data_IF_247007078576
#
_entry.id   IF_247007078576
#
_cell.length_a   1.000
_cell.length_b   1.000
_cell.length_c   1.000
_cell.angle_alpha   90.00
_cell.angle_beta   90.00
_cell.angle_gamma   90.00
#
_symmetry.space_group_name_H-M   'P 1'
#
loop_
_entity.id
_entity.type
_entity.pdbx_description
1 polymer ?
#
# COMPACT_ATOMS: atom_id res chain seq x y z
N UNK A 1 2.08 -37.73 -1.94
CA UNK A 1 3.28 -37.67 -1.78
C UNK A 1 3.78 -37.24 0.36
N UNK A 2 2.67 -36.20 0.71
CA UNK A 2 2.75 -35.53 2.06
C UNK A 2 2.20 -37.17 2.97
N UNK A 3 1.43 -37.53 2.51
CA UNK A 3 0.69 -38.75 3.61
C UNK A 3 1.31 -39.94 3.52
N UNK A 4 2.47 -40.19 2.81
CA UNK A 4 3.65 -41.43 2.90
C UNK A 4 4.78 -40.78 4.11
N UNK A 5 5.22 -39.72 3.58
CA UNK A 5 5.99 -38.90 4.75
C UNK A 5 5.60 -38.92 5.92
N UNK A 6 4.43 -38.81 6.48
CA UNK A 6 3.15 -38.42 7.60
C UNK A 6 3.31 -40.00 8.43
N UNK A 7 3.28 -40.57 7.55
CA UNK A 7 2.79 -42.28 8.34
C UNK A 7 4.54 -43.05 7.94
N UNK A 8 5.11 -42.77 7.43
CA UNK A 8 7.05 -42.98 7.78
C UNK A 8 7.23 -42.09 9.15
N UNK A 9 7.24 -41.04 9.14
CA UNK A 9 7.57 -40.47 10.38
C UNK A 9 6.99 -40.54 11.40
N UNK A 10 5.54 -40.68 11.75
CA UNK A 10 5.10 -41.48 12.69
C UNK A 10 5.67 -42.84 13.39
N UNK A 11 5.97 -43.67 11.99
CA UNK A 11 5.88 -44.83 12.53
C UNK A 11 7.54 -45.04 13.43
N UNK A 12 8.72 -44.20 12.81
CA UNK A 12 10.02 -43.83 13.11
C UNK A 12 9.84 -43.28 14.42
N UNK A 13 9.30 -42.56 15.03
CA UNK A 13 9.33 -41.61 15.72
C UNK A 13 8.57 -42.54 17.45
N UNK A 14 7.75 -43.51 16.64
CA UNK A 14 7.34 -44.98 17.35
C UNK A 14 7.70 -45.19 17.93
N UNK A 15 9.04 -46.23 17.02
CA UNK A 15 10.39 -46.77 17.34
C UNK A 15 11.31 -46.64 17.87
N UNK A 16 11.37 -45.18 18.13
CA UNK A 16 12.46 -44.49 18.54
C UNK A 16 11.91 -44.43 20.43
N UNK A 17 10.82 -43.84 20.33
CA UNK A 17 10.30 -44.03 21.70
C UNK A 17 10.07 -45.26 22.60
N UNK A 18 9.90 -46.14 21.97
CA UNK A 18 9.58 -47.51 22.23
C UNK A 18 11.37 -48.19 22.62
N UNK A 19 12.31 -47.79 22.20
CA UNK A 19 13.75 -48.12 22.38
C UNK A 19 14.76 -47.64 23.34
N UNK A 20 14.50 -46.54 22.97
CA UNK A 20 14.92 -45.36 24.25
C UNK A 20 14.11 -45.46 25.90
N UNK A 21 15.18 -45.56 26.73
CA UNK A 21 14.27 -45.70 28.26
C UNK A 21 15.91 -44.92 28.58
N UNK A 22 14.82 -44.33 29.75
CA UNK A 22 15.78 -43.12 30.79
C UNK A 22 16.42 -41.32 30.19
N UNK A 23 17.59 -41.26 30.38
CA UNK A 23 17.94 -39.53 29.98
C UNK A 23 17.64 -39.29 28.22
N UNK A 24 18.23 -40.73 28.02
CA UNK A 24 18.76 -40.56 26.25
C UNK A 24 16.90 -40.11 25.91
N UNK A 25 15.93 -40.67 26.07
CA UNK A 25 14.58 -40.41 25.71
C UNK A 25 14.12 -39.10 26.05
N UNK A 26 14.32 -38.58 27.23
CA UNK A 26 14.27 -36.95 27.20
C UNK A 26 14.64 -35.96 26.53
N UNK A 27 16.17 -36.49 25.89
CA UNK A 27 17.13 -35.52 25.21
C UNK A 27 16.00 -35.74 23.59
N UNK A 28 15.93 -36.82 23.36
CA UNK A 28 15.42 -37.05 21.44
C UNK A 28 14.19 -36.15 21.76
N UNK A 29 13.27 -35.91 23.07
CA UNK A 29 12.15 -35.54 22.84
C UNK A 29 12.25 -33.89 22.54
N UNK A 30 13.28 -33.07 23.83
CA UNK A 30 13.38 -31.94 23.39
C UNK A 30 14.19 -31.70 21.88
N UNK A 31 14.83 -32.34 21.67
CA UNK A 31 15.82 -32.19 20.43
C UNK A 31 14.53 -32.34 18.81
N UNK A 32 13.59 -33.45 19.12
CA UNK A 32 12.57 -33.71 17.95
C UNK A 32 11.32 -32.79 18.01
N UNK A 33 11.13 -32.12 19.08
CA UNK A 33 10.08 -31.34 19.36
C UNK A 33 10.75 -29.62 19.23
N UNK A 34 11.65 -29.28 19.86
CA UNK A 34 12.60 -27.85 20.30
C UNK A 34 13.18 -27.79 18.06
N UNK A 35 13.98 -28.80 17.61
CA UNK A 35 14.26 -28.56 16.35
C UNK A 35 12.95 -28.09 15.44
N UNK A 36 12.00 -28.33 15.42
CA UNK A 36 11.22 -28.13 14.48
C UNK A 36 10.45 -26.18 15.06
N UNK A 37 10.51 -25.87 16.04
CA UNK A 37 9.61 -24.85 16.96
C UNK A 37 11.23 -23.82 16.20
N UNK A 38 12.61 -24.12 16.59
CA UNK A 38 13.42 -23.00 15.96
C UNK A 38 13.91 -23.00 14.97
N UNK A 39 13.68 -24.01 14.23
CA UNK A 39 13.41 -23.79 12.65
C UNK A 39 12.39 -23.15 11.85
N UNK A 40 11.21 -23.07 12.62
CA UNK A 40 9.78 -22.44 12.10
C UNK A 40 9.83 -20.74 12.33
N UNK A 41 10.45 -20.95 13.93
CA UNK A 41 11.06 -19.12 14.30
C UNK A 41 12.20 -18.51 13.39
N UNK A 42 13.21 -19.64 13.38
CA UNK A 42 14.11 -18.52 11.92
C UNK A 42 13.38 -18.32 10.91
N UNK A 43 12.52 -19.06 10.28
CA UNK A 43 12.12 -19.09 8.91
C UNK A 43 11.27 -18.06 8.78
N UNK A 44 10.13 -17.68 10.04
CA UNK A 44 9.46 -16.86 10.13
C UNK A 44 10.21 -15.23 10.99
N UNK A 45 11.80 -14.99 11.01
CA UNK A 45 12.30 -14.09 11.60
C UNK A 45 12.88 -13.97 10.45
N UNK A 46 13.60 -14.56 9.05
CA UNK A 46 14.02 -14.56 7.98
C UNK A 46 12.79 -13.79 7.13
N UNK A 47 11.64 -14.19 7.25
CA UNK A 47 10.46 -13.78 6.26
C UNK A 47 10.29 -11.81 6.96
N UNK A 48 10.33 -12.11 8.29
CA UNK A 48 10.09 -10.51 8.69
C UNK A 48 11.37 -9.31 8.28
N UNK A 49 12.72 -10.23 8.67
CA UNK A 49 13.62 -9.17 7.86
C UNK A 49 13.99 -9.20 6.59
N UNK A 50 13.47 -9.98 6.07
CA UNK A 50 13.66 -10.59 4.38
C UNK A 50 12.74 -10.93 3.34
N UNK A 51 11.32 -10.43 3.28
CA UNK A 51 10.19 -10.87 2.57
C UNK A 51 10.68 -11.02 1.01
N UNK A 52 11.55 -10.63 0.59
CA UNK A 52 12.47 -10.66 -1.00
C UNK A 52 13.01 -11.77 -1.34
N UNK A 53 13.39 -12.58 -0.18
CA UNK A 53 13.86 -13.77 -0.59
C UNK A 53 12.75 -15.20 -0.94
N UNK A 54 11.65 -14.71 -1.04
CA UNK A 54 10.29 -15.70 -0.72
C UNK A 54 9.69 -16.08 -2.31
N UNK A 55 10.06 -14.28 -3.35
CA UNK A 55 9.87 -14.55 -5.05
C UNK A 55 10.64 -15.20 -5.60
N UNK A 56 10.47 -16.44 -5.88
CA UNK A 56 11.46 -16.74 -7.52
C UNK A 56 11.48 -16.07 -8.25
N UNK A 57 12.72 -15.58 -9.36
CA UNK A 57 12.98 -14.76 -9.89
C UNK A 57 11.92 -14.74 -11.25
N UNK A 58 10.87 -15.82 -11.25
CA UNK A 58 9.92 -16.60 -12.50
C UNK A 58 8.71 -15.71 -12.10
N UNK A 59 8.48 -15.12 -10.71
CA UNK A 59 7.35 -14.90 -10.17
C UNK A 59 6.88 -13.09 -10.55
N UNK A 60 8.47 -13.11 -11.24
CA UNK A 60 8.60 -11.13 -11.46
C UNK A 60 8.12 -11.44 -13.06
N UNK A 61 7.27 -10.34 -13.41
CA UNK A 61 7.09 -9.93 -14.42
C UNK A 61 8.14 -9.74 -16.02
N UNK A 62 8.30 -10.30 -16.57
CA UNK A 62 9.46 -10.12 -17.52
C UNK A 62 10.06 -9.14 -17.69
N UNK A 63 11.17 -8.29 -17.14
CA UNK A 63 11.70 -6.90 -17.21
C UNK A 63 12.08 -6.31 -16.00
N UNK A 64 11.49 -6.89 -14.62
CA UNK A 64 11.50 -6.15 -13.51
C UNK A 64 12.45 -6.80 -12.58
N UNK A 65 13.48 -6.08 -12.12
CA UNK A 65 14.54 -6.45 -11.05
C UNK A 65 13.83 -6.28 -9.86
N UNK A 66 14.12 -7.46 -8.51
CA UNK A 66 13.97 -7.69 -7.22
C UNK A 66 14.05 -6.20 -6.70
N UNK A 67 15.33 -5.21 -6.81
CA UNK A 67 15.57 -4.52 -6.09
C UNK A 67 14.64 -3.27 -6.64
N UNK A 68 13.91 -3.34 -8.24
CA UNK A 68 13.53 -2.35 -8.40
C UNK A 68 11.87 -2.44 -8.01
N UNK A 69 11.65 -3.56 -7.31
CA UNK A 69 10.62 -3.98 -6.64
C UNK A 69 10.07 -3.69 -5.52
N UNK A 70 11.11 -3.90 -4.65
CA UNK A 70 11.60 -3.39 -3.47
C UNK A 70 11.34 -2.44 -3.20
N UNK A 71 12.79 -1.73 -4.40
CA UNK A 71 12.64 0.14 -3.96
C UNK A 71 11.02 0.57 -4.57
N UNK A 72 10.76 0.48 -5.17
CA UNK A 72 8.89 0.90 -5.16
C UNK A 72 7.81 0.63 -3.99
N UNK A 73 8.07 -0.68 -3.44
CA UNK A 73 7.45 -0.67 -2.44
C UNK A 73 8.18 0.13 -1.17
N UNK A 74 9.37 0.29 -1.19
CA UNK A 74 9.92 1.15 0.04
C UNK A 74 10.00 2.52 -0.06
N UNK A 75 9.85 3.07 -1.28
CA UNK A 75 9.63 4.58 -1.62
C UNK A 75 8.15 5.25 -1.76
N UNK A 76 7.36 4.87 -1.50
CA UNK A 76 5.80 4.28 -2.05
C UNK A 76 5.29 6.35 -2.03
N UNK A 77 5.89 6.63 -1.15
CA UNK A 77 5.16 7.85 -0.55
C UNK A 77 5.74 9.26 -1.31
N UNK A 78 6.99 9.47 -2.12
CA UNK A 78 7.51 10.36 -2.47
C UNK A 78 7.46 10.84 -3.87
N UNK A 79 7.36 9.85 -4.22
CA UNK A 79 8.19 9.38 -6.20
C UNK A 79 6.34 9.46 -6.91
N UNK A 80 5.28 9.10 -6.47
CA UNK A 80 4.03 9.18 -7.38
C UNK A 80 4.12 10.06 -8.20
N UNK A 81 4.37 11.24 -8.21
CA UNK A 81 3.98 12.03 -9.26
C UNK A 81 5.14 12.31 -9.87
N UNK A 82 6.34 12.59 -9.77
CA UNK A 82 7.52 12.45 -11.18
C UNK A 82 7.45 10.68 -11.69
N UNK A 83 7.08 9.68 -10.86
CA UNK A 83 6.56 8.75 -11.34
C UNK A 83 5.22 8.55 -12.04
N UNK A 84 4.68 8.98 -11.78
CA UNK A 84 3.20 8.92 -12.63
C UNK A 84 3.38 9.98 -13.81
N UNK A 85 4.09 11.12 -14.07
CA UNK A 85 4.85 12.08 -15.35
C UNK A 85 5.41 11.08 -15.92
N UNK A 86 6.40 10.01 -15.67
CA UNK A 86 7.11 9.68 -16.04
C UNK A 86 6.45 8.41 -17.01
N UNK A 87 5.21 7.44 -16.64
CA UNK A 87 4.47 6.88 -16.89
C UNK A 87 3.52 7.03 -18.15
N UNK A 88 3.14 8.30 -17.56
CA UNK A 88 2.14 9.06 -18.31
C UNK A 88 2.86 9.61 -19.84
N UNK A 89 4.24 9.90 -19.86
CA UNK A 89 4.93 10.52 -20.90
C UNK A 89 5.44 9.40 -21.88
N UNK A 90 5.97 7.98 -21.27
CA UNK A 90 6.08 6.65 -21.47
C UNK A 90 4.89 6.24 -22.24
N UNK A 91 3.52 6.55 -21.64
CA UNK A 91 2.31 5.43 -22.38
C UNK A 91 1.76 6.58 -23.31
N UNK A 92 2.33 8.23 -23.12
CA UNK A 92 2.42 8.84 -24.54
C UNK A 92 2.78 8.55 -25.74
N UNK A 93 4.56 8.79 -25.46
CA UNK A 93 5.37 7.88 -26.53
C UNK A 93 4.74 6.39 -27.45
N UNK A 94 4.65 5.86 -26.30
CA UNK A 94 3.92 4.09 -26.81
C UNK A 94 2.65 4.43 -27.72
N UNK A 95 1.74 5.45 -27.20
CA UNK A 95 0.92 5.51 -27.82
C UNK A 95 0.93 6.52 -29.39
N UNK A 96 2.12 7.41 -29.39
CA UNK A 96 2.27 7.91 -30.62
C UNK A 96 2.98 7.11 -31.40
N UNK A 97 4.04 6.20 -31.24
CA UNK A 97 4.45 5.24 -31.99
C UNK A 97 3.54 3.85 -32.52
N UNK A 98 2.10 3.83 -31.82
CA UNK A 98 1.31 2.50 -32.13
C UNK A 98 0.59 3.56 -33.42
N UNK A 99 -0.12 4.75 -33.07
CA UNK A 99 -0.31 5.79 -33.82
C UNK A 99 -0.09 6.09 -35.03
N UNK A 100 1.45 6.32 -35.24
CA UNK A 100 2.06 6.21 -36.37
C UNK A 100 2.05 4.99 -37.24
N UNK A 101 2.11 3.59 -36.74
CA UNK A 101 1.47 2.46 -37.09
C UNK A 101 0.73 2.34 -37.88
N UNK A 102 -0.59 3.00 -37.06
CA UNK A 102 -1.55 3.31 -38.16
C UNK A 102 -2.11 4.19 -39.30
N UNK A 103 -0.75 5.25 -39.67
CA UNK A 103 -0.56 6.28 -40.51
C UNK A 103 -1.90 7.41 -40.14
N UNK A 104 -1.59 7.82 -38.96
CA UNK A 104 -2.56 8.51 -38.41
C UNK A 104 -1.75 10.16 -38.86
N UNK A 105 -1.48 11.32 -38.94
CA UNK A 105 -0.70 12.16 -39.56
C UNK A 105 -0.74 12.61 -38.05
N UNK A 106 0.63 13.47 -38.25
CA UNK A 106 1.47 14.03 -36.84
C UNK A 106 0.18 15.17 -36.05
N UNK A 107 -0.42 16.18 -36.63
CA UNK A 107 -1.17 17.02 -36.21
C UNK A 107 -2.29 16.08 -34.76
N UNK A 108 -2.95 14.89 -35.91
CA UNK A 108 -4.03 14.43 -35.13
C UNK A 108 -3.39 13.26 -33.57
N UNK A 109 -2.28 13.14 -34.28
CA UNK A 109 -1.35 11.87 -32.92
C UNK A 109 -1.07 13.22 -31.76
N UNK A 110 -0.76 14.17 -31.88
CA UNK A 110 -0.63 15.47 -31.08
C UNK A 110 -1.94 16.19 -30.11
N UNK A 111 -3.03 16.09 -31.19
CA UNK A 111 -4.40 16.19 -30.24
C UNK A 111 -4.43 15.20 -29.42
N UNK A 112 -4.22 14.01 -29.72
CA UNK A 112 -4.85 12.45 -29.05
C UNK A 112 -3.75 12.31 -28.15
N UNK A 113 -3.03 12.76 -27.51
CA UNK A 113 -1.89 12.91 -26.56
C UNK A 113 -2.26 14.08 -25.82
N UNK A 114 -2.44 15.57 -25.88
CA UNK A 114 -2.54 16.22 -25.70
C UNK A 114 -4.12 16.15 -24.76
N UNK A 115 -5.06 15.48 -25.21
CA UNK A 115 -6.40 15.01 -24.91
C UNK A 115 -6.11 14.31 -23.72
N UNK A 116 -5.20 13.28 -23.67
CA UNK A 116 -5.42 12.18 -22.99
C UNK A 116 -4.43 12.69 -21.78
N UNK A 117 -3.12 13.42 -21.76
CA UNK A 117 -2.62 14.32 -20.98
C UNK A 117 -3.64 15.14 -20.23
N UNK A 118 -4.56 15.75 -20.66
CA UNK A 118 -5.33 16.98 -19.85
C UNK A 118 -6.50 16.17 -19.18
N UNK A 119 -6.72 14.78 -19.37
CA UNK A 119 -7.86 13.80 -19.01
C UNK A 119 -6.96 12.97 -17.90
N UNK A 120 -5.39 13.01 -17.69
CA UNK A 120 -5.46 12.82 -16.43
C UNK A 120 -4.70 13.55 -15.64
N UNK A 121 -4.12 14.93 -16.40
CA UNK A 121 -4.45 16.07 -14.79
C UNK A 121 -5.66 16.46 -14.75
N UNK A 122 -6.54 15.82 -14.79
CA UNK A 122 -7.92 16.51 -14.44
C UNK A 122 -8.45 15.29 -13.59
N UNK A 123 -7.35 14.35 -13.57
CA UNK A 123 -7.65 13.40 -12.59
C UNK A 123 -6.90 13.25 -11.16
N UNK A 124 -6.23 14.66 -10.92
CA UNK A 124 -5.36 14.33 -9.85
C UNK A 124 -6.33 15.15 -8.65
N UNK A 125 -5.84 14.37 -7.39
CA UNK A 125 -6.65 14.98 -5.93
C UNK A 125 -5.07 16.05 -5.33
N UNK A 126 -5.10 17.35 -5.06
CA UNK A 126 -3.80 17.63 -4.28
C UNK A 126 -4.11 17.70 -2.92
N UNK A 127 -3.20 17.41 -1.98
CA UNK A 127 -3.34 17.48 -0.72
C UNK A 127 -2.38 18.34 0.30
N UNK A 128 -2.22 19.21 0.40
CA UNK A 128 -1.49 20.48 1.21
C UNK A 128 -1.78 19.70 2.71
N UNK A 129 -0.03 19.25 2.95
CA UNK A 129 -0.13 19.08 4.06
C UNK A 129 0.66 20.17 5.00
N UNK A 130 1.20 21.36 4.55
CA UNK A 130 1.85 21.84 4.99
C UNK A 130 1.61 22.57 6.66
N UNK A 131 0.19 22.31 6.89
CA UNK A 131 -0.49 22.74 7.76
C UNK A 131 -0.37 21.34 9.05
N UNK A 132 0.39 20.29 8.44
CA UNK A 132 1.14 19.60 9.60
C UNK A 132 2.61 19.63 9.81
N UNK A 133 3.19 19.45 8.79
CA UNK A 133 4.64 19.76 8.54
C UNK A 133 5.20 21.39 8.70
N UNK A 134 5.17 22.92 9.08
CA UNK A 134 5.41 24.09 9.00
C UNK A 134 6.83 23.66 8.43
N UNK A 135 6.73 24.77 7.07
CA UNK A 135 8.03 25.51 6.70
C UNK A 135 8.19 24.48 5.44
N UNK A 136 7.89 22.72 5.18
CA UNK A 136 8.07 21.99 3.98
C UNK A 136 6.06 22.73 2.71
N UNK A 137 6.59 23.26 1.72
CA UNK A 137 5.28 23.24 0.89
C UNK A 137 5.27 21.71 0.14
N UNK A 138 4.44 20.89 0.80
CA UNK A 138 4.41 19.48 0.16
C UNK A 138 3.33 19.72 -0.17
N UNK A 139 2.75 19.14 -1.26
CA UNK A 139 1.69 18.54 -2.07
C UNK A 139 2.28 17.42 -2.20
N UNK A 140 0.95 16.48 -1.50
CA UNK A 140 0.69 15.12 -2.55
C UNK A 140 -0.01 15.10 -3.08
N UNK A 141 0.28 14.59 -4.58
CA UNK A 141 -0.68 14.47 -5.61
C UNK A 141 -1.12 13.23 -5.91
N UNK A 142 -2.50 12.46 -6.19
CA UNK A 142 -2.99 11.24 -5.98
C UNK A 142 -3.93 11.20 -7.21
N UNK A 143 -3.61 10.60 -8.45
CA UNK A 143 -4.39 10.36 -9.41
C UNK A 143 -5.43 9.01 -9.16
N UNK A 144 -6.60 10.38 -8.90
CA UNK A 144 -7.93 9.30 -8.48
C UNK A 144 -8.82 9.12 -9.93
N UNK A 145 -9.77 8.11 -10.11
CA UNK A 145 -10.25 7.46 -11.06
C UNK A 145 -11.74 7.75 -10.22
N UNK A 146 -12.58 6.96 -11.32
CA UNK A 146 -14.53 7.07 -10.63
C UNK A 146 -14.71 5.42 -9.72
N UNK A 147 -13.63 4.54 -9.33
CA UNK A 147 -13.78 3.27 -8.36
C UNK A 147 -13.00 3.75 -7.32
N UNK A 148 -12.09 5.08 -7.00
CA UNK A 148 -11.07 5.61 -6.26
C UNK A 148 -12.19 5.59 -4.81
N UNK A 149 -11.54 5.24 -3.53
CA UNK A 149 -12.78 5.12 -2.71
C UNK A 149 -11.85 5.94 -1.78
N UNK A 150 -13.02 6.89 -0.34
CA UNK A 150 -12.65 7.30 0.38
C UNK A 150 -11.32 6.92 1.18
N UNK A 151 -11.26 5.88 1.35
CA UNK A 151 -10.64 5.18 2.21
C UNK A 151 -9.13 4.52 1.62
N UNK A 152 -9.08 4.43 -0.05
CA UNK A 152 -7.59 5.00 -0.77
C UNK A 152 -7.16 5.93 -0.39
N UNK A 153 -7.94 7.33 -0.57
CA UNK A 153 -7.25 8.65 -0.57
C UNK A 153 -7.19 8.92 1.05
N UNK A 154 -7.90 8.06 1.84
CA UNK A 154 -7.41 8.73 3.58
C UNK A 154 -5.91 7.72 3.50
N UNK A 155 -5.71 6.47 3.37
CA UNK A 155 -4.66 5.93 3.68
C UNK A 155 -3.29 6.41 2.38
N UNK A 156 -3.57 7.00 1.14
CA UNK A 156 -2.94 7.32 0.59
C UNK A 156 -1.71 8.57 1.44
N UNK A 157 -3.11 9.53 1.99
CA UNK A 157 -2.75 11.04 3.13
C UNK A 157 -2.07 10.20 4.10
N UNK A 158 -2.37 9.12 4.90
CA UNK A 158 -1.89 9.12 6.22
C UNK A 158 -0.58 8.63 5.70
N UNK A 159 -0.11 7.49 4.71
CA UNK A 159 1.45 7.86 4.38
C UNK A 159 2.09 8.00 3.78
N UNK A 160 1.57 9.52 3.28
CA UNK A 160 1.99 10.62 2.92
C UNK A 160 2.53 11.52 4.20
N UNK A 161 2.05 11.16 5.30
CA UNK A 161 2.17 11.80 6.73
C UNK A 161 2.85 10.69 7.86
N UNK A 162 2.91 9.85 7.47
CA UNK A 162 3.19 8.54 8.34
C UNK A 162 4.23 9.10 9.69
N UNK A 163 5.34 9.87 9.25
CA UNK A 163 6.28 10.46 9.63
C UNK A 163 5.85 11.77 11.05
N UNK A 164 4.71 12.14 10.77
CA UNK A 164 4.24 13.09 11.21
C UNK A 164 2.50 12.85 12.47
N UNK A 165 2.25 11.92 11.86
CA UNK A 165 1.19 11.42 12.67
C UNK A 165 1.12 9.92 13.19
N UNK A 166 0.23 9.60 14.17
CA UNK A 166 0.38 8.10 14.70
C UNK A 166 -0.88 7.41 13.67
N UNK A 167 -0.71 5.67 13.60
CA UNK A 167 -1.54 5.29 13.02
C UNK A 167 -2.76 5.19 13.54
N UNK A 168 -4.25 5.15 12.76
CA UNK A 168 -5.32 5.43 13.01
C UNK A 168 -5.69 6.08 13.75
N UNK A 169 -5.05 7.40 13.81
CA UNK A 169 -5.50 8.79 14.40
C UNK A 169 -6.26 9.67 13.08
N UNK A 170 -6.39 9.51 12.09
CA UNK A 170 -7.68 9.94 11.38
C UNK A 170 -8.71 10.14 12.11
N UNK A 171 -9.54 11.78 12.07
CA UNK A 171 -10.72 12.25 13.04
C UNK A 171 -10.57 12.51 14.05
N UNK A 172 -9.00 12.07 14.75
CA UNK A 172 -9.01 11.96 16.33
C UNK A 172 -7.39 13.45 15.93
N UNK A 173 -5.98 12.89 15.21
CA UNK A 173 -5.16 13.68 15.64
C UNK A 173 -5.18 14.88 14.61
N UNK A 174 -5.74 13.93 13.30
CA UNK A 174 -5.87 14.96 12.05
C UNK A 174 -6.95 14.94 11.60
N UNK A 175 -7.35 15.49 10.26
CA UNK A 175 -8.67 15.48 9.49
C UNK A 175 -7.98 15.97 8.15
N UNK A 176 -8.92 15.77 7.11
CA UNK A 176 -8.40 16.47 5.80
C UNK A 176 -10.41 17.30 5.55
N UNK A 177 -9.89 18.13 5.12
CA UNK A 177 -10.45 19.50 5.09
C UNK A 177 -10.87 19.77 3.03
N UNK A 178 -11.72 19.97 2.69
CA UNK A 178 -11.92 20.25 2.17
C UNK A 178 -11.39 21.75 0.98
N UNK A 179 -10.84 22.38 0.74
CA UNK A 179 -10.40 24.11 0.26
C UNK A 179 -11.49 24.55 -0.11
N UNK A 180 -12.38 23.90 -0.88
CA UNK A 180 -13.59 24.92 -1.73
C UNK A 180 -14.48 24.76 -0.72
N UNK A 181 -15.05 23.72 -0.06
CA UNK A 181 -16.52 24.05 0.72
C UNK A 181 -16.18 23.88 2.49
N UNK A 182 -14.94 24.22 2.64
CA UNK A 182 -14.49 24.40 3.87
C UNK A 182 -14.89 22.73 4.62
N UNK A 183 -15.77 22.19 4.73
CA UNK A 183 -16.12 20.90 4.94
C UNK A 183 -15.14 19.77 5.36
N UNK A 184 -14.95 19.50 6.57
CA UNK A 184 -14.14 18.10 7.16
C UNK A 184 -14.68 17.09 6.57
N UNK A 185 -13.62 16.32 5.78
CA UNK A 185 -14.35 14.77 5.33
C UNK A 185 -14.45 13.99 6.35
N UNK A 186 -15.76 13.94 6.85
CA UNK A 186 -16.70 12.69 7.39
C UNK A 186 -16.29 11.25 7.05
N UNK A 187 -15.54 10.72 7.23
CA UNK A 187 -15.81 9.11 7.06
C UNK A 187 -16.89 8.44 7.98
N UNK A 188 -17.35 7.66 6.94
CA UNK A 188 -18.64 6.89 7.34
C UNK A 188 -18.57 6.21 8.63
N UNK A 189 -19.65 6.99 9.33
CA UNK A 189 -19.71 6.68 11.13
C UNK A 189 -19.19 5.31 11.29
N UNK A 190 -17.85 5.63 12.60
CA UNK A 190 -17.60 4.42 13.46
C UNK A 190 -18.48 3.45 14.17
N UNK A 191 -19.84 3.19 14.23
CA UNK A 191 -21.18 2.73 14.84
C UNK A 191 -20.55 1.41 15.34
N UNK A 192 -19.49 0.76 15.03
CA UNK A 192 -19.13 -0.82 15.68
C UNK A 192 -17.58 -0.87 15.42
N UNK A 193 -16.68 -0.83 16.71
CA UNK A 193 -15.04 -1.13 16.64
C UNK A 193 -14.06 -1.53 15.97
N UNK A 194 -15.08 -2.57 14.42
CA UNK A 194 -14.18 -2.66 13.85
C UNK A 194 -13.80 -2.05 12.75
N UNK A 195 -12.96 -1.23 12.00
CA UNK A 195 -12.66 -0.13 11.25
C UNK A 195 -12.97 -0.54 9.76
N UNK A 196 -14.24 -0.98 9.18
CA UNK A 196 -14.66 -0.71 7.89
C UNK A 196 -13.97 0.76 7.31
N UNK A 197 -13.07 0.53 6.45
CA UNK A 197 -12.71 1.79 5.99
C UNK A 197 -14.12 2.46 4.63
N UNK A 198 -13.72 3.61 4.87
CA UNK A 198 -14.82 3.97 3.86
C UNK A 198 -14.90 4.23 2.75
N UNK A 199 -15.27 2.72 2.05
CA UNK A 199 -15.77 2.45 0.16
C UNK A 199 -16.48 2.70 -0.34
N UNK A 200 -16.78 4.09 0.08
CA UNK A 200 -17.83 5.18 -0.48
C UNK A 200 -16.78 5.96 -2.20
N UNK A 201 -16.77 5.11 -3.43
CA UNK A 201 -16.67 5.86 -3.94
C UNK A 201 -16.06 7.57 -3.59
N UNK A 202 -14.87 8.50 -4.14
CA UNK A 202 -14.82 9.87 -4.15
C UNK A 202 -16.08 10.77 -4.45
N UNK A 203 -16.20 10.66 -5.55
CA UNK A 203 -17.70 11.28 -5.83
C UNK A 203 -19.04 11.13 -5.25
N UNK A 204 -19.03 10.40 -4.42
CA UNK A 204 -20.38 10.21 -3.66
C UNK A 204 -19.93 10.71 -2.38
N UNK A 205 -18.66 10.94 -2.12
CA UNK A 205 -18.34 12.32 -1.22
C UNK A 205 -17.77 13.52 -1.43
N UNK A 206 -18.59 13.53 -2.32
CA UNK A 206 -18.58 15.10 -3.33
C UNK A 206 -17.22 15.51 -2.57
N UNK A 207 -16.17 14.58 -3.00
CA UNK A 207 -14.76 15.27 -3.71
C UNK A 207 -14.21 14.88 -5.15
N UNK A 208 -14.04 16.15 -5.84
CA UNK A 208 -13.98 15.84 -7.30
C UNK A 208 -12.70 16.31 -7.52
N UNK A 209 -12.18 15.50 -8.40
CA UNK A 209 -11.03 15.15 -9.04
C UNK A 209 -10.56 17.20 -9.57
N UNK A 210 -9.54 17.28 -9.49
CA UNK A 210 -8.67 18.54 -9.48
C UNK A 210 -9.15 19.59 -7.87
N UNK A 211 -10.17 18.88 -7.10
CA UNK A 211 -9.76 19.18 -5.69
C UNK A 211 -8.65 19.77 -4.69
N UNK A 212 -8.84 20.39 -3.80
CA UNK A 212 -7.50 20.88 -3.12
C UNK A 212 -7.93 20.38 -1.49
N UNK A 213 -7.17 19.49 -1.40
CA UNK A 213 -7.73 18.84 0.27
C UNK A 213 -6.70 19.24 0.97
N UNK A 214 -6.55 20.00 1.94
CA UNK A 214 -5.99 20.07 3.71
C UNK A 214 -5.79 18.94 4.85
N UNK A 215 -5.08 19.10 4.56
CA UNK A 215 -4.26 17.97 5.80
C UNK A 215 -4.36 19.04 7.01
N UNK A 216 -4.68 18.51 8.18
CA UNK A 216 -4.98 19.39 9.39
C UNK A 216 -4.85 18.92 10.99
N UNK A 217 -3.93 19.60 11.43
CA UNK A 217 -3.93 18.51 12.56
C UNK A 217 -5.49 19.09 13.76
N UNK A 218 -6.04 18.55 14.37
CA UNK A 218 -7.22 18.49 15.29
C UNK A 218 -6.83 19.06 16.62
N UNK A 219 -6.90 20.38 16.68
CA UNK A 219 -6.70 20.66 18.29
C UNK A 219 -7.15 19.75 19.32
N UNK A 220 -6.59 19.54 20.43
CA UNK A 220 -6.89 18.76 21.68
C UNK A 220 -8.11 19.41 22.66
N UNK A 221 -8.04 20.74 22.36
CA UNK A 221 -9.14 21.30 22.61
C UNK A 221 -10.32 21.07 22.48
N UNK A 222 -10.28 20.67 20.74
CA UNK A 222 -12.18 19.96 19.94
C UNK A 222 -12.07 19.02 20.47
N UNK A 223 -11.56 17.87 21.03
CA UNK A 223 -11.62 17.13 21.61
C UNK A 223 -12.73 16.74 22.59
N UNK A 224 -13.46 17.50 23.68
CA UNK A 224 -14.20 17.66 24.51
C UNK A 224 -15.93 17.23 24.42
N UNK A 225 -16.08 18.28 22.80
CA UNK A 225 -17.67 18.49 22.68
C UNK A 225 -18.38 17.54 21.57
N UNK A 226 -17.26 15.85 21.67
CA UNK A 226 -18.03 14.75 20.35
C UNK A 226 -18.38 13.77 21.20
N UNK A 227 -18.39 13.81 22.29
CA UNK A 227 -18.63 12.20 23.23
C UNK A 227 -20.58 12.90 23.46
#
# INVERSE_FOLDING_TARGET
MISLFLGLSETVVTVVLLQASGWVQGLLTVFATGFPILTAIGFFVLLWCKPEVLYAPADFAAGTTVAEYTEAMTRRTRREVQVAESIIRSAANSLKEDLSKLGADTPAQDVIIDNVANAIRNNVVHIEIDNIVPGKNVVAEMLVNETTTVQELLDFTYYSLEDFVDVYTYGISWQLINSRTEEVIEVAEREHRIIHGDLRPLKDAEILPTDRLVAARIPHSARRGRT
#
